data_IF_357128371022
#
_entry.id   IF_357128371022
#
_cell.length_a   1.000
_cell.length_b   1.000
_cell.length_c   1.000
_cell.angle_alpha   90.00
_cell.angle_beta   90.00
_cell.angle_gamma   90.00
#
_symmetry.space_group_name_H-M   'P 1'
#
loop_
_entity.id
_entity.type
_entity.pdbx_description
1 polymer ?
#
# COMPACT_ATOMS: atom_id res chain seq x y z
N UNK A 1 -17.84 6.30 7.26
CA UNK A 1 -17.17 5.40 5.73
C UNK A 1 -15.98 5.64 5.31
N UNK A 2 -16.16 6.56 4.75
CA UNK A 2 -14.40 7.51 4.65
C UNK A 2 -12.83 7.05 5.01
N UNK A 3 -13.00 7.48 6.84
CA UNK A 3 -12.51 7.03 7.62
C UNK A 3 -11.83 5.72 7.83
N UNK A 4 -13.10 4.39 7.58
CA UNK A 4 -12.48 3.11 7.58
C UNK A 4 -11.70 3.33 6.38
N UNK A 5 -11.93 3.55 5.27
CA UNK A 5 -11.33 2.59 3.80
C UNK A 5 -10.08 3.51 3.99
N UNK A 6 -9.59 4.97 4.44
CA UNK A 6 -8.30 5.27 4.23
C UNK A 6 -7.31 4.50 5.72
N UNK A 7 -8.46 4.51 6.71
CA UNK A 7 -7.66 3.76 7.70
C UNK A 7 -7.13 2.11 7.22
N UNK A 8 -7.94 1.29 6.79
CA UNK A 8 -7.72 0.19 5.72
C UNK A 8 -6.36 0.26 4.84
N UNK A 9 -6.25 1.55 4.02
CA UNK A 9 -5.01 1.78 3.29
C UNK A 9 -4.04 1.64 3.56
N UNK A 10 -3.94 2.35 4.96
CA UNK A 10 -2.91 2.81 6.17
C UNK A 10 -2.59 1.40 6.42
N UNK A 11 -3.32 0.58 7.14
CA UNK A 11 -2.96 -0.93 7.90
C UNK A 11 -2.25 -1.25 7.06
N UNK A 12 -2.60 -1.45 5.60
CA UNK A 12 -1.98 -2.21 4.34
C UNK A 12 -0.80 -1.62 4.26
N UNK A 13 -0.40 -0.53 3.96
CA UNK A 13 0.86 0.31 3.95
C UNK A 13 2.12 0.01 4.96
N UNK A 14 1.79 -0.29 5.96
CA UNK A 14 2.07 -0.10 7.29
C UNK A 14 2.37 -1.99 7.28
N UNK A 15 1.53 -3.29 7.27
CA UNK A 15 1.71 -4.09 7.19
C UNK A 15 2.16 -4.70 5.83
N UNK A 16 2.81 -4.39 4.37
CA UNK A 16 3.55 -4.81 3.49
C UNK A 16 4.89 -5.17 4.40
N UNK A 17 5.61 -4.06 4.57
CA UNK A 17 7.03 -4.08 4.94
C UNK A 17 7.13 -5.56 5.75
N UNK A 18 6.22 -6.04 6.63
CA UNK A 18 6.18 -7.14 7.93
C UNK A 18 5.22 -7.94 7.38
N UNK A 19 5.11 -8.50 6.19
CA UNK A 19 4.22 -9.58 5.65
C UNK A 19 5.42 -10.81 5.74
N UNK A 20 4.25 -11.90 6.54
CA UNK A 20 4.79 -13.48 6.37
C UNK A 20 6.16 -13.37 7.94
N UNK A 21 6.29 -11.81 8.44
CA UNK A 21 6.74 -12.13 9.61
C UNK A 21 6.56 -12.68 10.70
N UNK A 22 7.07 -13.34 11.80
CA UNK A 22 6.44 -13.70 13.04
C UNK A 22 6.58 -12.89 13.87
N UNK A 23 5.18 -13.35 14.73
CA UNK A 23 4.88 -12.44 15.85
C UNK A 23 5.85 -11.58 16.53
N UNK A 24 6.59 -12.78 16.77
CA UNK A 24 8.15 -12.76 18.14
C UNK A 24 8.79 -11.47 17.19
N UNK A 25 9.21 -11.42 15.88
CA UNK A 25 9.73 -10.41 15.35
C UNK A 25 9.31 -9.12 15.15
N UNK A 26 8.25 -9.28 14.91
CA UNK A 26 7.58 -7.82 14.45
C UNK A 26 6.87 -7.17 15.96
N UNK A 27 7.17 -7.74 17.27
CA UNK A 27 7.26 -7.61 18.54
C UNK A 27 8.52 -6.85 19.21
N UNK A 28 9.34 -7.63 18.67
CA UNK A 28 10.78 -7.12 19.09
C UNK A 28 11.01 -5.80 17.95
N UNK A 29 10.94 -5.48 16.93
CA UNK A 29 10.86 -4.64 16.29
C UNK A 29 9.43 -4.09 15.90
N UNK A 30 8.68 -3.08 17.11
CA UNK A 30 7.32 -2.80 16.17
C UNK A 30 7.21 -1.70 15.54
N UNK A 31 6.07 -2.03 14.67
CA UNK A 31 6.09 -0.96 13.34
C UNK A 31 5.03 0.26 14.06
N UNK A 32 6.37 1.43 13.87
CA UNK A 32 5.98 3.09 14.76
C UNK A 32 5.65 4.04 13.52
N UNK A 33 5.93 3.50 12.03
CA UNK A 33 6.17 4.40 11.48
C UNK A 33 6.13 3.84 10.28
N UNK A 34 6.44 4.62 8.95
CA UNK A 34 5.89 4.12 7.39
C UNK A 34 7.71 3.30 7.35
N UNK A 35 7.77 2.24 6.74
CA UNK A 35 8.92 1.25 6.77
C UNK A 35 8.90 1.18 5.12
N UNK A 36 10.16 0.60 4.67
CA UNK A 36 10.10 0.51 3.24
C UNK A 36 11.50 -0.53 3.57
N UNK A 37 11.56 -1.58 2.07
CA UNK A 37 12.24 -2.78 2.01
C UNK A 37 12.17 -3.78 2.74
N UNK A 38 11.24 -4.18 3.43
CA UNK A 38 10.78 -5.27 4.21
C UNK A 38 10.78 -6.59 3.14
N UNK A 39 9.72 -7.62 3.57
CA UNK A 39 9.49 -8.57 2.38
C UNK A 39 9.34 -8.66 1.02
N UNK A 40 8.77 -7.76 0.69
CA UNK A 40 8.60 -7.65 -0.97
C UNK A 40 9.57 -6.46 -1.88
N UNK A 41 10.58 -6.21 -0.81
CA UNK A 41 11.73 -5.17 -1.34
C UNK A 41 10.81 -3.59 -1.83
N UNK A 42 9.79 -3.13 -1.35
CA UNK A 42 8.94 -1.78 -2.09
C UNK A 42 9.24 -0.74 -0.97
N UNK A 43 9.75 0.34 -1.49
CA UNK A 43 9.72 1.66 -0.67
C UNK A 43 8.24 1.94 0.29
N UNK A 44 9.05 2.47 1.08
CA UNK A 44 8.14 3.06 2.27
C UNK A 44 7.02 3.92 1.53
N UNK A 45 5.57 3.11 2.11
CA UNK A 45 4.32 4.06 1.37
C UNK A 45 3.70 2.96 0.34
N UNK A 46 4.08 2.44 -0.03
CA UNK A 46 3.87 1.28 -0.79
C UNK A 46 2.57 0.14 0.00
N UNK A 47 1.37 0.24 -1.22
CA UNK A 47 0.47 -0.49 -0.52
C UNK A 47 -0.05 -2.01 -1.64
N UNK A 48 -0.86 -3.02 -0.95
CA UNK A 48 -0.96 -4.36 -1.57
C UNK A 48 -2.22 -4.02 -2.23
N UNK A 49 -2.03 -5.42 -2.88
CA UNK A 49 -3.56 -5.91 -3.60
C UNK A 49 -4.62 -5.39 -2.93
N UNK A 50 -4.71 -5.94 -1.49
CA UNK A 50 -5.68 -5.73 -0.74
C UNK A 50 -6.62 -3.85 -0.61
N UNK A 51 -5.65 -2.83 -0.82
CA UNK A 51 -6.36 -1.87 -0.95
C UNK A 51 -6.56 -1.73 -2.23
N UNK A 52 -5.94 -2.65 -3.51
CA UNK A 52 -6.81 -1.80 -4.97
C UNK A 52 -8.02 -2.55 -4.74
N UNK A 53 -8.25 -3.57 -4.26
CA UNK A 53 -9.44 -4.32 -4.65
C UNK A 53 -10.79 -3.90 -3.80
N UNK A 54 -10.42 -2.92 -2.62
CA UNK A 54 -10.89 -2.51 -1.33
C UNK A 54 -11.25 -1.11 -2.21
N UNK A 55 -10.44 -0.18 -2.86
CA UNK A 55 -10.91 0.64 -3.38
C UNK A 55 -11.72 0.56 -4.80
N UNK A 56 -11.27 -0.38 -5.48
CA UNK A 56 -12.18 -0.69 -6.41
C UNK A 56 -13.51 -0.86 -6.43
N UNK A 57 -13.75 -1.51 -5.03
CA UNK A 57 -15.14 -2.30 -4.81
C UNK A 57 -15.85 -0.99 -4.09
N UNK A 58 -15.27 0.15 -3.26
CA UNK A 58 -16.08 0.98 -3.01
C UNK A 58 -16.09 2.04 -3.59
N UNK A 59 -15.19 2.31 -5.21
CA UNK A 59 -15.10 3.30 -5.92
C UNK A 59 -16.40 3.79 -6.52
N UNK A 60 -17.77 3.00 -7.10
CA UNK A 60 -19.05 3.71 -7.07
C UNK A 60 -19.43 4.92 -6.15
N UNK A 61 -19.23 4.89 -4.52
CA UNK A 61 -18.86 5.58 -4.05
C UNK A 61 -18.08 6.73 -3.58
N UNK A 62 -17.25 6.52 -4.68
CA UNK A 62 -15.85 7.63 -4.15
C UNK A 62 -15.74 8.24 -5.49
N UNK A 63 -16.46 8.98 -6.42
CA UNK A 63 -16.26 9.63 -7.40
C UNK A 63 -15.62 10.82 -7.63
N UNK A 64 -15.08 10.71 -6.13
CA UNK A 64 -14.23 12.39 -5.77
C UNK A 64 -12.72 11.83 -6.16
N UNK A 65 -12.16 10.55 -6.19
CA UNK A 65 -10.66 9.40 -5.87
C UNK A 65 -10.69 9.06 -7.34
N UNK A 66 -9.46 9.87 -7.63
CA UNK A 66 -8.47 9.46 -9.28
C UNK A 66 -8.57 8.00 -9.39
N UNK A 67 -9.39 7.57 -10.84
CA UNK A 67 -8.49 6.17 -11.25
C UNK A 67 -6.99 6.04 -11.26
N UNK A 68 -6.27 6.81 -10.93
CA UNK A 68 -4.86 6.29 -10.96
C UNK A 68 -4.36 5.89 -9.44
N UNK A 69 -5.37 5.98 -8.34
CA UNK A 69 -5.03 6.13 -6.93
C UNK A 69 -5.48 3.88 -7.13
N UNK A 70 -6.29 4.11 -8.17
CA UNK A 70 -6.96 2.15 -7.82
C UNK A 70 -5.63 1.08 -8.68
N UNK A 71 -5.24 1.73 -9.52
CA UNK A 71 -4.19 1.02 -10.48
C UNK A 71 -3.24 0.81 -10.01
N UNK A 72 -2.13 -0.14 -9.78
CA UNK A 72 -1.20 -0.78 -9.76
C UNK A 72 -0.69 0.06 -11.19
N UNK A 73 0.40 0.96 -10.97
CA UNK A 73 0.43 1.49 -12.72
C UNK A 73 1.86 0.78 -12.63
N UNK A 74 1.84 -0.09 -14.09
CA UNK A 74 3.45 -0.15 -14.40
C UNK A 74 4.10 0.52 -15.44
N UNK A 75 5.16 1.18 -14.51
CA UNK A 75 5.55 2.30 -15.13
C UNK A 75 6.90 2.03 -16.15
N UNK A 76 7.06 1.32 -17.58
CA UNK A 76 8.47 0.33 -17.77
C UNK A 76 9.33 1.67 -17.83
N UNK A 77 10.22 1.92 -17.24
CA UNK A 77 11.49 2.52 -17.55
C UNK A 77 12.94 1.60 -17.48
N UNK A 78 13.59 2.21 -18.32
CA UNK A 78 14.82 1.26 -18.77
C UNK A 78 15.78 0.99 -17.61
N UNK A 79 15.86 -0.41 -17.01
CA UNK A 79 16.25 -1.11 -15.50
C UNK A 79 15.06 -1.01 -15.06
N UNK A 80 15.25 -2.08 -14.14
CA UNK A 80 14.06 -2.91 -13.70
C UNK A 80 12.61 -2.48 -13.59
N UNK A 81 12.12 -3.42 -13.60
CA UNK A 81 10.38 -3.79 -13.35
C UNK A 81 10.48 -3.06 -12.20
N UNK A 82 9.79 -2.26 -12.14
CA UNK A 82 9.25 -1.13 -10.14
C UNK A 82 7.85 -1.32 -10.23
N UNK A 83 6.96 -2.10 -9.42
CA UNK A 83 6.16 -2.27 -8.86
C UNK A 83 5.60 -1.26 -7.77
N UNK A 84 4.96 -0.23 -8.28
CA UNK A 84 4.43 0.81 -7.03
C UNK A 84 3.25 1.20 -7.37
N UNK A 85 2.60 0.89 -6.40
CA UNK A 85 0.96 2.18 -6.05
C UNK A 85 1.98 2.53 -5.03
N UNK A 86 1.77 4.14 -5.32
CA UNK A 86 2.39 4.93 -3.80
C UNK A 86 1.27 6.31 -3.79
N UNK A 87 0.76 6.54 -2.90
CA UNK A 87 0.23 7.94 -2.31
C UNK A 87 1.01 8.69 -3.11
N UNK A 88 1.21 9.15 -4.71
CA UNK A 88 1.39 10.35 -4.75
C UNK A 88 0.63 11.47 -4.52
N UNK A 89 1.08 12.70 -4.07
CA UNK A 89 0.64 14.14 -3.62
C UNK A 89 0.79 14.71 -4.77
N UNK A 90 -0.03 15.38 -5.36
CA UNK A 90 -0.02 16.51 -6.01
C UNK A 90 0.19 17.26 -5.50
#
# INVERSE_FOLDING_TARGET
MRGGLWASVVGDVLGVPVEFMDRGEVQANPVTGMRGFGTHNQPAGTWSDDSSLLITTARPQLSDISPSVVTHTHSEGVAGTTWQSRFVRD
#
